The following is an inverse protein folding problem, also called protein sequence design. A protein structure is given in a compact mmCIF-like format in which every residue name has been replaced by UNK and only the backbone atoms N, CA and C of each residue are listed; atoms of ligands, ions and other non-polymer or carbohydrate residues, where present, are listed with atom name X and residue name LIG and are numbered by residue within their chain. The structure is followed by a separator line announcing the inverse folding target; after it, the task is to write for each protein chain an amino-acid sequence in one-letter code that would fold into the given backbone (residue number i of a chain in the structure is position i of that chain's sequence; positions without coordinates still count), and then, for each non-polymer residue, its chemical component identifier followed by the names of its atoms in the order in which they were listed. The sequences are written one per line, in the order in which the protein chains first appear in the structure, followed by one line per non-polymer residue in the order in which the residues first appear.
data_IF_095152793147
#
_entry.id   IF_095152793147
#
_cell.length_a   1.000
_cell.length_b   1.000
_cell.length_c   1.000
_cell.angle_alpha   90.00
_cell.angle_beta   90.00
_cell.angle_gamma   90.00
#
_symmetry.space_group_name_H-M   'P 1'
#
loop_
_entity.id
_entity.type
_entity.pdbx_description
1 polymer ?
#
# COMPACT_ATOMS: atom_id res chain seq x y z
N UNK A 1 19.54 46.75 37.13
CA UNK A 1 19.53 45.50 37.44
C UNK A 1 18.28 45.27 36.74
N UNK A 2 18.17 45.03 35.61
CA UNK A 2 16.88 44.61 34.60
C UNK A 2 16.51 43.31 35.30
N UNK A 3 15.13 42.75 35.49
CA UNK A 3 14.76 41.70 36.00
C UNK A 3 14.70 40.96 34.86
N UNK A 4 15.38 39.70 34.48
CA UNK A 4 14.69 38.45 32.82
C UNK A 4 13.39 38.17 33.77
N UNK A 5 12.68 38.12 33.09
CA UNK A 5 11.46 37.76 33.09
C UNK A 5 11.46 36.47 32.11
N UNK A 6 11.35 35.56 33.38
CA UNK A 6 11.76 34.03 33.11
C UNK A 6 10.23 33.57 32.36
N UNK A 7 10.46 33.60 30.79
CA UNK A 7 9.01 33.37 29.76
C UNK A 7 9.19 31.45 30.63
N UNK A 8 7.89 31.17 30.87
CA UNK A 8 7.36 30.23 31.00
C UNK A 8 7.18 29.48 30.07
N UNK A 9 7.27 28.01 29.73
CA UNK A 9 7.47 27.66 28.40
C UNK A 9 6.22 27.31 27.72
N UNK A 10 5.50 27.71 26.98
CA UNK A 10 4.21 27.44 26.40
C UNK A 10 4.07 25.24 26.68
N UNK A 11 2.95 25.11 26.95
CA UNK A 11 2.63 23.65 27.45
C UNK A 11 2.61 23.12 25.75
N UNK A 12 3.74 22.25 25.01
CA UNK A 12 3.56 21.37 24.12
C UNK A 12 2.57 20.26 24.09
N UNK A 13 1.78 20.88 23.10
CA UNK A 13 0.35 19.79 22.65
C UNK A 13 0.88 18.35 23.24
N UNK A 14 0.31 17.80 23.76
CA UNK A 14 0.51 16.09 24.17
C UNK A 14 -0.17 15.11 23.39
N UNK A 15 -0.01 15.03 22.12
CA UNK A 15 -1.42 14.06 21.21
C UNK A 15 -0.99 14.33 19.78
N UNK A 16 -1.27 13.00 18.80
CA UNK A 16 -1.13 13.38 17.68
C UNK A 16 -1.71 14.75 17.11
N UNK A 17 -1.73 15.43 16.44
CA UNK A 17 -2.09 16.72 15.90
C UNK A 17 -2.54 16.53 14.72
N UNK A 18 -3.91 16.27 14.47
CA UNK A 18 -4.90 16.05 13.62
C UNK A 18 -4.41 17.05 12.23
N UNK A 19 -4.14 18.67 12.70
CA UNK A 19 -3.77 19.21 11.94
C UNK A 19 -2.63 19.28 11.41
N UNK A 20 -1.49 18.49 11.97
CA UNK A 20 -0.29 18.13 10.92
C UNK A 20 -0.37 16.63 10.19
N UNK A 21 -1.13 15.84 10.39
CA UNK A 21 -1.63 15.22 9.39
C UNK A 21 -2.22 15.10 8.04
N UNK A 22 -3.63 16.13 8.30
CA UNK A 22 -4.15 16.54 7.32
C UNK A 22 -3.43 17.34 6.54
N UNK A 23 -2.30 18.02 7.16
CA UNK A 23 -1.53 19.10 6.15
C UNK A 23 -0.75 18.03 5.31
N UNK A 24 0.19 16.87 5.77
CA UNK A 24 0.81 15.82 5.04
C UNK A 24 -0.35 15.18 4.14
N UNK A 25 -1.56 15.17 4.45
CA UNK A 25 -2.49 14.19 3.61
C UNK A 25 -2.60 15.16 2.35
N UNK A 26 -2.80 16.02 2.62
CA UNK A 26 -2.97 17.30 1.29
C UNK A 26 -2.10 17.76 0.75
N UNK A 27 -0.71 17.82 1.35
CA UNK A 27 0.36 17.30 0.27
C UNK A 27 0.98 16.57 -0.96
N UNK A 28 0.36 15.44 -0.06
CA UNK A 28 0.29 13.86 -0.88
C UNK A 28 -0.73 13.72 -1.97
N UNK A 29 -1.78 13.96 -1.62
CA UNK A 29 -2.82 13.72 -2.66
C UNK A 29 -3.16 15.14 -3.50
N UNK A 30 -2.60 16.50 -2.99
CA UNK A 30 -2.14 17.76 -4.02
C UNK A 30 -1.75 17.51 -4.78
N UNK A 31 -0.41 16.65 -4.99
CA UNK A 31 0.55 16.87 -5.54
C UNK A 31 -0.06 16.02 -7.17
N UNK A 32 0.00 16.88 -8.54
CA UNK A 32 0.07 16.23 -9.70
C UNK A 32 0.23 14.61 -10.00
N UNK A 33 1.40 14.55 -9.24
CA UNK A 33 2.34 13.15 -9.78
C UNK A 33 1.88 12.01 -8.95
N UNK A 34 0.94 12.20 -7.81
CA UNK A 34 0.60 11.50 -7.15
C UNK A 34 -0.85 11.13 -7.46
N UNK A 35 -1.66 12.27 -8.28
CA UNK A 35 -2.80 12.46 -8.60
C UNK A 35 -3.08 11.73 -9.99
N UNK A 36 -1.84 11.80 -10.80
CA UNK A 36 -1.68 10.78 -12.35
C UNK A 36 -1.19 9.49 -11.47
N UNK A 37 -0.06 8.99 -10.61
CA UNK A 37 -0.43 7.86 -9.94
C UNK A 37 -1.18 7.15 -9.94
N UNK A 38 -2.27 7.54 -9.09
CA UNK A 38 -4.16 7.35 -8.73
C UNK A 38 -4.52 6.99 -9.96
N UNK A 39 -4.63 7.62 -11.20
CA UNK A 39 -5.37 7.53 -12.23
C UNK A 39 -4.58 6.36 -12.96
N UNK A 40 -3.30 6.33 -13.01
CA UNK A 40 -2.75 4.98 -13.48
C UNK A 40 -2.82 3.75 -13.28
N UNK A 41 -3.83 3.76 -11.49
CA UNK A 41 -4.17 2.47 -10.52
C UNK A 41 -5.40 2.51 -11.48
N UNK A 42 -6.14 3.42 -11.48
CA UNK A 42 -7.71 3.25 -11.71
C UNK A 42 -8.00 3.07 -13.07
N UNK A 43 -6.81 2.91 -14.06
CA UNK A 43 -6.77 2.69 -15.52
C UNK A 43 -6.40 1.29 -15.65
N UNK A 44 -5.60 0.14 -14.83
CA UNK A 44 -5.39 -0.81 -14.52
C UNK A 44 -6.96 -2.01 -14.37
N UNK A 45 -7.57 -1.57 -13.53
CA UNK A 45 -9.17 -2.27 -13.92
C UNK A 45 -9.64 -2.31 -15.10
N UNK A 46 -9.71 -0.83 -15.62
CA UNK A 46 -10.52 -0.84 -16.74
C UNK A 46 -10.29 -1.23 -17.67
N UNK A 47 -8.97 -1.36 -18.02
CA UNK A 47 -7.80 -1.76 -19.41
C UNK A 47 -8.39 -3.40 -18.90
N UNK A 48 -8.11 -4.21 -17.99
CA UNK A 48 -8.28 -5.52 -17.95
C UNK A 48 -9.69 -6.09 -18.51
N UNK A 49 -10.89 -4.91 -17.66
CA UNK A 49 -12.27 -5.02 -18.11
C UNK A 49 -12.58 -4.98 -19.75
N UNK A 50 -12.13 -3.96 -19.91
CA UNK A 50 -12.17 -3.91 -21.52
C UNK A 50 -11.65 -4.90 -22.33
N UNK A 51 -10.43 -5.34 -22.09
CA UNK A 51 -9.42 -6.52 -22.53
C UNK A 51 -10.37 -8.01 -22.47
N UNK A 52 -11.14 -8.10 -21.20
CA UNK A 52 -11.52 -9.36 -20.80
C UNK A 52 -12.81 -9.24 -21.98
N UNK A 53 -13.43 -8.01 -21.63
CA UNK A 53 -15.19 -7.69 -22.70
C UNK A 53 -14.45 -8.31 -24.45
N UNK A 54 -13.56 -7.70 -24.86
CA UNK A 54 -12.71 -7.70 -26.27
C UNK A 54 -12.65 -9.37 -26.65
N UNK A 55 -12.03 -9.91 -25.31
CA UNK A 55 -11.21 -11.47 -25.91
C UNK A 55 -12.50 -12.20 -25.09
N UNK A 56 -13.65 -11.92 -24.95
CA UNK A 56 -14.95 -13.02 -24.37
C UNK A 56 -14.95 -14.25 -25.19
N UNK A 57 -14.62 -15.21 -25.08
CA UNK A 57 -15.05 -16.42 -25.74
C UNK A 57 -16.38 -16.90 -26.08
N UNK A 58 -16.34 -17.24 -27.42
CA UNK A 58 -18.21 -17.51 -27.44
C UNK A 58 -18.59 -18.47 -26.63
N UNK A 59 -19.99 -18.44 -26.18
CA UNK A 59 -20.53 -19.29 -25.22
C UNK A 59 -20.36 -21.01 -24.66
N UNK A 60 -19.73 -21.15 -26.02
CA UNK A 60 -19.23 -22.62 -26.22
C UNK A 60 -17.93 -22.79 -25.42
N UNK A 61 -16.93 -21.91 -25.65
CA UNK A 61 -15.57 -22.03 -25.27
C UNK A 61 -15.45 -21.97 -23.75
N UNK A 62 -16.49 -20.91 -23.22
CA UNK A 62 -16.45 -20.64 -21.92
C UNK A 62 -16.85 -21.87 -20.91
N UNK A 63 -17.97 -22.78 -21.03
CA UNK A 63 -18.30 -24.55 -20.97
C UNK A 63 -17.15 -25.55 -21.05
N UNK A 64 -16.05 -24.78 -21.56
CA UNK A 64 -14.92 -26.23 -21.58
C UNK A 64 -13.83 -25.07 -21.11
N UNK A 65 -13.30 -23.89 -21.19
CA UNK A 65 -12.78 -23.41 -20.14
C UNK A 65 -12.76 -23.71 -18.68
N UNK A 66 -11.31 -23.17 -17.56
CA UNK A 66 -11.51 -23.88 -16.15
C UNK A 66 -12.62 -22.96 -15.79
N UNK A 67 -12.90 -23.01 -14.66
CA UNK A 67 -14.73 -23.22 -13.89
C UNK A 67 -14.05 -21.31 -13.49
N UNK A 68 -13.41 -21.21 -13.08
CA UNK A 68 -12.68 -19.26 -12.72
C UNK A 68 -12.74 -18.64 -13.99
N UNK A 69 -12.58 -18.87 -15.19
CA UNK A 69 -13.15 -17.68 -16.43
C UNK A 69 -14.28 -17.66 -16.56
N UNK A 70 -15.43 -18.50 -16.50
CA UNK A 70 -16.95 -18.70 -16.15
C UNK A 70 -17.33 -17.62 -15.16
N UNK A 71 -17.06 -17.98 -13.80
CA UNK A 71 -16.86 -17.06 -12.75
C UNK A 71 -16.66 -15.65 -12.64
N UNK A 72 -15.55 -15.25 -13.65
CA UNK A 72 -14.71 -13.86 -13.29
C UNK A 72 -15.58 -13.39 -14.97
N UNK A 73 -16.21 -13.79 -15.90
CA UNK A 73 -17.09 -13.43 -16.76
C UNK A 73 -18.73 -13.29 -16.25
N UNK A 74 -18.76 -13.92 -15.43
CA UNK A 74 -19.76 -13.80 -15.05
C UNK A 74 -20.03 -12.69 -13.57
N UNK A 75 -19.82 -12.34 -13.21
CA UNK A 75 -19.90 -11.21 -12.06
C UNK A 75 -18.81 -10.01 -11.93
N UNK A 76 -18.87 -9.17 -12.62
CA UNK A 76 -18.14 -7.69 -12.36
C UNK A 76 -17.29 -7.69 -10.89
N UNK A 77 -17.60 -8.41 -9.93
CA UNK A 77 -16.80 -7.73 -8.39
C UNK A 77 -14.96 -8.78 -8.84
N UNK A 78 -15.09 -9.69 -9.84
CA UNK A 78 -14.10 -10.50 -10.19
C UNK A 78 -12.36 -9.44 -10.47
N UNK A 79 -13.27 -8.97 -11.42
CA UNK A 79 -12.42 -7.47 -11.77
C UNK A 79 -11.71 -6.70 -11.10
N UNK A 80 -11.77 -6.45 -9.82
CA UNK A 80 -11.21 -5.55 -8.74
C UNK A 80 -10.50 -6.51 -7.88
N UNK A 81 -10.59 -7.84 -8.04
CA UNK A 81 -9.73 -8.90 -7.48
C UNK A 81 -9.07 -9.21 -8.91
N UNK A 82 -8.75 -9.25 -10.03
CA UNK A 82 -7.94 -9.43 -10.91
C UNK A 82 -6.87 -8.20 -10.93
N UNK A 83 -7.53 -6.86 -11.02
CA UNK A 83 -6.51 -5.67 -10.90
C UNK A 83 -5.83 -5.77 -9.91
N UNK A 84 -6.86 -6.13 -8.53
CA UNK A 84 -5.40 -6.21 -7.24
C UNK A 84 -4.47 -6.98 -7.15
N UNK A 85 -4.72 -8.42 -7.86
CA UNK A 85 -3.52 -9.55 -7.90
C UNK A 85 -2.49 -9.13 -8.96
N UNK A 86 -2.84 -8.48 -10.62
CA UNK A 86 -2.04 -7.96 -11.37
C UNK A 86 -1.25 -6.75 -10.79
N UNK A 87 -1.88 -6.13 -9.97
CA UNK A 87 -0.75 -4.71 -9.56
C UNK A 87 0.07 -5.17 -8.56
N UNK A 88 -0.33 -6.19 -7.83
CA UNK A 88 0.70 -6.48 -6.49
C UNK A 88 2.46 -6.48 -6.94
N UNK A 89 2.55 -7.18 -7.80
CA UNK A 89 3.91 -7.31 -8.40
C UNK A 89 4.62 -6.16 -8.56
N UNK A 90 3.95 -4.81 -9.15
CA UNK A 90 4.70 -3.93 -10.03
C UNK A 90 3.76 -2.26 -9.52
N UNK A 91 2.63 -2.40 -9.58
CA UNK A 91 1.71 -0.88 -9.30
C UNK A 91 2.26 -0.28 -7.94
N UNK A 92 0.90 -1.55 -7.20
CA UNK A 92 1.16 -1.47 -5.80
C UNK A 92 2.31 -0.67 -5.11
N UNK A 93 3.71 -1.90 -5.29
CA UNK A 93 4.65 -1.15 -4.82
C UNK A 93 5.10 0.21 -5.28
N UNK A 94 5.34 0.37 -6.21
CA UNK A 94 5.84 1.38 -7.15
C UNK A 94 4.98 3.23 -6.63
N UNK A 95 3.92 2.72 -6.62
CA UNK A 95 2.73 3.63 -6.07
C UNK A 95 3.36 3.51 -4.41
N UNK A 96 3.20 2.78 -3.75
CA UNK A 96 3.83 2.96 -2.10
C UNK A 96 5.15 3.51 -1.91
N UNK A 97 6.53 3.20 -2.93
CA UNK A 97 7.43 3.52 -2.84
C UNK A 97 7.84 4.91 -3.46
N UNK A 98 6.76 5.21 -4.27
CA UNK A 98 7.20 6.77 -4.35
C UNK A 98 6.87 7.88 -3.37
N UNK A 99 5.65 7.28 -2.70
CA UNK A 99 4.93 7.71 -1.46
C UNK A 99 5.86 8.02 -0.39
N UNK A 100 6.18 7.15 0.12
CA UNK A 100 7.65 6.63 1.62
C UNK A 100 9.08 7.39 0.98
N UNK A 101 9.07 7.16 -0.35
CA UNK A 101 10.78 7.52 -0.52
C UNK A 101 10.65 9.06 -0.58
N UNK A 102 9.65 9.60 -0.91
CA UNK A 102 9.58 11.19 -0.63
C UNK A 102 9.35 11.71 0.08
N UNK A 103 8.75 11.17 1.14
CA UNK A 103 8.21 11.22 2.52
C UNK A 103 9.07 12.40 3.61
N UNK A 104 10.34 11.92 3.85
CA UNK A 104 11.62 12.78 4.58
C UNK A 104 12.37 13.07 3.34
N UNK A 105 12.82 12.44 2.23
CA UNK A 105 14.03 12.93 1.13
C UNK A 105 13.29 14.04 0.38
N UNK A 106 11.94 14.56 0.47
CA UNK A 106 11.44 15.08 -0.16
C UNK A 106 11.75 16.63 0.35
N UNK A 107 11.37 16.48 1.26
CA UNK A 107 11.58 18.00 2.72
C UNK A 107 12.92 18.38 2.73
N UNK A 108 14.08 17.06 2.68
CA UNK A 108 14.98 17.31 2.54
C UNK A 108 15.79 17.99 1.40
N UNK A 109 15.24 17.40 0.57
CA UNK A 109 15.64 18.12 -1.05
C UNK A 109 14.86 19.75 -1.04
N UNK A 110 13.57 20.04 -0.47
CA UNK A 110 13.22 21.51 -1.05
C UNK A 110 14.15 21.86 0.04
N UNK A 111 15.20 21.86 0.91
CA UNK A 111 14.99 22.37 2.08
C UNK A 111 14.06 22.98 3.14
N UNK A 112 12.77 22.63 3.35
CA UNK A 112 12.51 22.96 4.07
C UNK A 112 12.16 21.92 5.68
N UNK A 113 13.07 20.90 5.33
CA UNK A 113 12.99 20.10 6.81
C UNK A 113 14.11 20.81 8.25
N UNK A 114 14.55 21.82 7.81
CA UNK A 114 15.29 22.67 8.48
C UNK A 114 14.02 23.72 9.41
N UNK A 115 12.82 23.98 8.53
CA UNK A 115 12.11 24.78 8.90
C UNK A 115 10.88 23.84 10.07
N UNK A 116 10.80 22.44 9.48
CA UNK A 116 9.72 21.82 10.02
C UNK A 116 10.95 21.11 12.02
N UNK A 117 12.27 21.56 11.98
CA UNK A 117 12.97 21.25 13.26
C UNK A 117 13.33 22.36 14.06
N UNK A 118 13.07 23.99 13.71
CA UNK A 118 13.35 25.05 14.35
C UNK A 118 11.67 24.56 14.85
N UNK A 119 11.26 24.80 14.79
CA UNK A 119 9.65 24.01 15.27
C UNK A 119 9.63 22.99 16.19
N UNK A 120 9.58 23.14 17.95
CA UNK A 120 9.53 22.58 18.94
C UNK A 120 8.69 21.09 18.74
N UNK A 121 8.90 20.26 17.56
CA UNK A 121 8.06 19.26 17.18
C UNK A 121 8.92 17.90 17.76
N UNK A 122 8.28 17.29 18.91
CA UNK A 122 8.53 15.88 19.03
C UNK A 122 9.64 14.95 17.55
N UNK A 123 10.50 14.31 17.80
CA UNK A 123 10.91 13.90 16.43
C UNK A 123 9.82 12.62 16.12
N UNK A 124 9.49 11.97 17.35
CA UNK A 124 9.08 10.68 16.70
C UNK A 124 7.85 10.74 16.42
N UNK A 125 6.86 12.25 16.92
CA UNK A 125 5.74 12.80 16.48
C UNK A 125 5.77 12.93 14.69
N UNK A 126 6.63 13.26 14.09
CA UNK A 126 7.20 14.07 13.02
C UNK A 126 6.83 12.38 12.10
N UNK A 127 8.15 11.32 12.81
CA UNK A 127 8.15 10.59 12.21
C UNK A 127 6.77 9.44 12.21
N UNK A 128 5.90 9.68 13.16
CA UNK A 128 4.91 8.54 13.20
C UNK A 128 3.61 9.15 12.19
N UNK A 129 3.72 10.65 12.04
CA UNK A 129 2.31 11.56 11.07
C UNK A 129 3.15 11.16 9.54
N UNK A 130 4.18 10.96 9.53
CA UNK A 130 4.70 10.52 8.03
C UNK A 130 4.22 9.18 7.73
N UNK A 131 4.45 8.34 8.80
CA UNK A 131 4.21 7.11 8.62
C UNK A 131 2.60 6.72 8.48
N UNK A 132 2.03 7.22 9.18
CA UNK A 132 0.75 7.61 9.32
C UNK A 132 -0.08 7.91 7.74
N UNK A 133 0.56 8.95 7.48
CA UNK A 133 0.08 9.41 6.11
C UNK A 133 0.15 8.37 4.98
N UNK A 134 1.09 7.71 5.09
CA UNK A 134 2.03 6.88 3.85
C UNK A 134 0.28 5.38 3.97
N UNK A 135 0.46 4.88 4.83
CA UNK A 135 -0.76 4.27 5.61
C UNK A 135 -1.93 4.42 4.68
N UNK A 136 -2.25 5.76 5.19
CA UNK A 136 -3.90 6.35 4.87
C UNK A 136 -3.60 6.21 3.26
N UNK A 137 -2.41 6.84 2.60
CA UNK A 137 -2.27 6.44 1.25
C UNK A 137 -2.52 5.03 0.26
N UNK A 138 -1.99 4.45 1.40
CA UNK A 138 -1.93 3.21 0.76
C UNK A 138 -3.12 2.27 0.84
N UNK A 139 -3.80 2.58 1.83
CA UNK A 139 -4.97 1.93 1.66
C UNK A 139 -6.22 2.85 1.18
N UNK A 140 -6.04 4.09 0.70
CA UNK A 140 -6.97 4.72 0.02
C UNK A 140 -6.54 4.00 -1.33
N UNK A 141 -5.39 4.12 -1.69
CA UNK A 141 -4.49 3.58 -3.53
C UNK A 141 -5.20 2.26 -3.46
N UNK A 142 -5.28 1.35 -2.55
CA UNK A 142 -6.02 -0.28 -3.15
C UNK A 142 -7.61 -0.02 -2.73
N UNK A 143 -8.15 0.63 -1.76
CA UNK A 143 -9.51 0.74 -2.17
C UNK A 143 -9.91 1.76 -3.05
N UNK A 144 -8.86 2.45 -3.74
CA UNK A 144 -9.78 2.98 -5.02
C UNK A 144 -9.61 2.23 -6.50
N UNK A 145 -8.44 1.41 -6.47
CA UNK A 145 -8.39 0.68 -7.41
C UNK A 145 -9.43 -0.41 -7.25
N UNK A 146 -10.33 -1.42 -5.97
CA UNK A 146 -11.06 -2.15 -5.67
C UNK A 146 -12.12 -1.54 -6.47
N UNK A 147 -12.57 -0.18 -5.86
CA UNK A 147 -13.72 0.53 -6.09
C UNK A 147 -13.96 0.93 -7.75
N UNK A 148 -12.71 1.05 -8.58
CA UNK A 148 -13.29 1.34 -9.97
C UNK A 148 -13.38 -0.35 -10.80
N UNK A 149 -12.88 -1.19 -10.01
CA UNK A 149 -12.48 -2.56 -10.80
C UNK A 149 -13.95 -3.23 -10.31
N UNK A 150 -14.74 -2.54 -9.25
CA UNK A 150 -16.01 -3.00 -9.05
C UNK A 150 -16.99 -2.24 -9.95
N UNK A 151 -16.73 -0.83 -10.02
CA UNK A 151 -17.61 0.22 -10.43
C UNK A 151 -17.49 -0.55 -12.31
N UNK A 152 -16.71 -0.94 -12.90
CA UNK A 152 -16.74 -1.07 -14.18
C UNK A 152 -16.43 -2.59 -14.74
N UNK A 153 -16.50 -3.15 -13.63
CA UNK A 153 -16.58 -4.74 -13.76
C UNK A 153 -18.07 -4.67 -13.68
N UNK A 154 -19.20 -4.12 -12.74
CA UNK A 154 -20.80 -3.99 -12.88
C UNK A 154 -21.67 -3.80 -13.96
N UNK A 155 -20.57 -2.42 -14.62
CA UNK A 155 -21.35 -1.82 -16.18
C UNK A 155 -20.73 -2.52 -16.95
N UNK A 156 -19.85 -3.65 -17.08
CA UNK A 156 -19.51 -4.24 -18.49
C UNK A 156 -20.19 -5.79 -18.36
N UNK A 157 -20.04 -6.52 -16.94
CA UNK A 157 -20.31 -7.86 -17.19
C UNK A 157 -21.52 -7.66 -16.19
N UNK A 158 -22.04 -6.92 -15.58
CA UNK A 158 -23.11 -6.92 -14.31
C UNK A 158 -22.99 -7.52 -13.27
N UNK A 159 -24.03 -7.35 -12.07
CA UNK A 159 -24.04 -8.01 -10.76
C UNK A 159 -24.41 -9.27 -10.63
N UNK A 160 -24.06 -10.26 -9.38
CA UNK A 160 -24.90 -11.30 -9.02
C UNK A 160 -24.03 -11.94 -8.37
N UNK A 161 -24.20 -13.08 -7.55
CA UNK A 161 -23.68 -14.23 -7.02
C UNK A 161 -22.29 -14.04 -7.07
N UNK A 162 -21.30 -13.84 -6.09
CA UNK A 162 -19.41 -14.33 -6.44
C UNK A 162 -19.29 -15.60 -6.29
N UNK A 163 -18.88 -16.26 -7.07
CA UNK A 163 -18.06 -17.15 -6.97
C UNK A 163 -16.83 -17.18 -6.07
N UNK A 164 -16.59 -18.08 -5.27
CA UNK A 164 -15.23 -18.13 -4.22
C UNK A 164 -14.46 -18.77 -5.30
N UNK A 165 -13.07 -18.81 -4.32
CA UNK A 165 -11.84 -19.91 -5.09
C UNK A 165 -12.25 -21.04 -4.58
N UNK A 166 -12.94 -21.41 -3.79
CA UNK A 166 -13.36 -22.93 -3.36
C UNK A 166 -14.26 -23.22 -4.25
N UNK A 167 -14.78 -22.23 -5.32
CA UNK A 167 -16.54 -23.02 -5.92
C UNK A 167 -17.43 -22.45 -5.49
N UNK A 168 -18.00 -22.16 -3.86
CA UNK A 168 -19.02 -21.79 -3.74
C UNK A 168 -19.60 -20.09 -3.93
N UNK A 169 -20.68 -20.07 -3.92
CA UNK A 169 -21.26 -18.94 -4.56
C UNK A 169 -22.02 -18.19 -3.41
N UNK A 170 -21.32 -16.86 -3.24
CA UNK A 170 -22.17 -16.56 -1.94
C UNK A 170 -22.78 -15.22 -2.74
N UNK A 171 -23.63 -13.97 -1.73
CA UNK A 171 -24.30 -13.19 -1.81
C UNK A 171 -23.69 -12.25 -2.19
N UNK A 172 -23.56 -10.78 -3.22
CA UNK A 172 -23.09 -10.37 -3.49
C UNK A 172 -22.34 -9.16 -2.49
N UNK A 173 -23.66 -8.85 -1.25
CA UNK A 173 -22.41 -7.88 0.01
C UNK A 173 -21.55 -8.69 0.58
N UNK A 174 -21.72 -10.19 0.76
CA UNK A 174 -20.78 -10.75 0.97
C UNK A 174 -19.66 -10.86 0.58
N UNK A 175 -19.96 -11.13 -0.64
CA UNK A 175 -18.24 -10.75 -1.36
C UNK A 175 -17.55 -9.25 -0.98
N UNK A 176 -18.91 -8.28 -1.19
CA UNK A 176 -17.93 -6.90 -1.13
C UNK A 176 -17.56 -6.75 0.18
N UNK A 177 -18.08 -7.58 1.23
CA UNK A 177 -17.33 -7.30 2.79
C UNK A 177 -15.84 -8.29 2.46
N UNK A 178 -15.68 -9.51 1.74
CA UNK A 178 -14.57 -9.92 1.71
C UNK A 178 -13.68 -9.51 0.87
N UNK A 179 -14.09 -8.38 0.25
CA UNK A 179 -13.21 -7.46 -0.75
C UNK A 179 -12.98 -6.43 -0.23
N UNK A 180 -13.10 -5.84 0.78
CA UNK A 180 -12.92 -4.93 1.60
C UNK A 180 -11.91 -5.41 2.47
N UNK A 181 -11.96 -6.59 3.52
CA UNK A 181 -10.97 -7.69 3.72
C UNK A 181 -9.83 -7.78 2.81
N UNK A 182 -9.67 -8.24 1.69
CA UNK A 182 -8.55 -8.53 0.91
C UNK A 182 -8.03 -7.28 0.79
N UNK A 183 -8.73 -5.74 0.47
CA UNK A 183 -8.46 -4.55 0.55
C UNK A 183 -7.41 -4.17 1.82
N UNK A 184 -8.08 -4.76 2.93
CA UNK A 184 -7.36 -4.19 4.45
C UNK A 184 -6.46 -5.26 4.25
N UNK A 185 -6.02 -6.23 4.06
CA UNK A 185 -5.08 -7.04 3.67
C UNK A 185 -3.84 -6.82 3.30
N UNK A 186 -4.26 -6.36 1.96
CA UNK A 186 -3.23 -5.77 1.31
C UNK A 186 -2.74 -4.46 1.62
N UNK A 187 -3.29 -3.58 2.16
CA UNK A 187 -2.70 -2.36 2.46
C UNK A 187 -2.26 -2.77 3.67
N UNK A 188 -2.40 -4.03 4.49
CA UNK A 188 -1.34 -4.00 5.75
C UNK A 188 -0.06 -4.83 4.94
N UNK A 189 0.01 -5.65 4.15
CA UNK A 189 1.40 -6.34 3.66
C UNK A 189 2.45 -5.08 3.02
N UNK A 190 1.21 -4.28 2.20
CA UNK A 190 2.08 -3.17 1.52
C UNK A 190 2.87 -1.65 2.68
N UNK A 191 2.33 -2.22 3.81
CA UNK A 191 2.64 -1.08 4.97
C UNK A 191 4.12 -1.14 5.46
N UNK A 192 4.22 -2.85 5.27
CA UNK A 192 5.75 -3.10 5.38
C UNK A 192 6.68 -2.66 4.41
N UNK A 193 6.51 -2.28 3.38
CA UNK A 193 7.09 -1.64 2.22
C UNK A 193 7.03 -0.38 2.32
N UNK A 194 5.76 0.38 2.85
CA UNK A 194 5.99 2.09 3.01
C UNK A 194 6.98 2.02 4.65
N UNK A 195 7.13 1.22 5.12
CA UNK A 195 8.14 1.27 6.79
C UNK A 195 9.35 1.11 6.25
N UNK A 196 9.99 0.28 5.16
CA UNK A 196 11.17 0.47 4.72
C UNK A 196 11.49 1.84 3.58
N UNK A 197 10.18 2.07 2.94
CA UNK A 197 10.59 3.55 1.91
C UNK A 197 10.58 4.68 3.12
N UNK A 198 10.41 4.38 3.89
CA UNK A 198 10.40 5.95 4.89
C UNK A 198 11.47 6.25 5.28
N UNK A 199 11.99 4.52 6.09
CA UNK A 199 13.33 5.01 6.13
C UNK A 199 14.72 4.71 5.26
N UNK A 200 14.48 4.54 4.36
CA UNK A 200 15.13 4.58 2.67
C UNK A 200 15.30 6.15 2.74
N UNK A 201 13.82 6.95 3.13
CA UNK A 201 13.82 8.10 2.82
C UNK A 201 14.97 9.26 3.96
N UNK A 202 15.05 8.16 5.00
CA UNK A 202 16.01 9.28 6.31
C UNK A 202 17.19 9.01 5.70
N UNK A 203 17.90 8.22 4.87
CA UNK A 203 19.07 7.96 4.68
C UNK A 203 20.12 9.08 3.17
N UNK A 204 18.44 9.14 2.65
CA UNK A 204 18.96 10.37 1.41
C UNK A 204 18.15 11.48 1.43
N UNK A 205 18.70 12.73 0.37
CA UNK A 205 18.29 13.73 0.03
C UNK A 205 17.50 14.09 -1.28
N UNK A 206 17.34 12.66 -1.72
CA UNK A 206 17.34 12.84 -3.25
C UNK A 206 16.16 11.70 -3.27
N UNK A 207 14.57 12.30 -3.09
CA UNK A 207 13.50 11.12 -3.74
C UNK A 207 13.54 10.11 -4.18
N UNK A 208 13.72 10.59 -5.42
CA UNK A 208 13.84 9.45 -6.18
C UNK A 208 15.24 8.28 -6.24
N UNK A 209 15.75 8.65 -5.43
CA UNK A 209 16.96 7.79 -4.73
C UNK A 209 16.53 7.11 -4.15
N UNK A 210 15.69 6.95 -3.03
CA UNK A 210 14.85 6.47 -2.19
C UNK A 210 14.19 5.80 -2.75
N UNK A 211 12.88 6.53 -3.72
CA UNK A 211 12.14 5.65 -4.59
C UNK A 211 12.17 3.88 -5.22
N UNK A 212 13.75 4.36 -5.85
CA UNK A 212 14.83 3.44 -6.86
C UNK A 212 14.75 2.54 -5.89
N UNK A 213 15.62 2.79 -4.78
CA UNK A 213 16.18 1.93 -3.77
C UNK A 213 14.70 0.70 -3.15
N UNK A 214 13.74 1.43 -3.04
CA UNK A 214 12.67 0.48 -2.38
C UNK A 214 12.35 -0.19 -3.51
N UNK A 215 12.00 0.43 -4.76
CA UNK A 215 11.16 -0.56 -6.01
C UNK A 215 12.55 -1.66 -6.31
N UNK A 216 13.96 -1.63 -6.20
CA UNK A 216 15.11 -2.50 -6.57
C UNK A 216 14.47 -3.58 -5.53
N UNK A 217 14.60 -3.33 -4.18
CA UNK A 217 14.68 -3.77 -3.21
C UNK A 217 12.94 -4.78 -3.42
N UNK A 218 11.96 -4.79 -3.75
CA UNK A 218 10.56 -5.29 -3.81
C UNK A 218 11.06 -6.67 -5.13
N UNK A 219 11.85 -5.95 -6.33
CA UNK A 219 12.51 -6.51 -7.57
C UNK A 219 13.26 -7.82 -7.21
N UNK A 220 14.25 -7.42 -6.50
CA UNK A 220 15.86 -8.32 -5.73
C UNK A 220 14.15 -9.36 -5.15
N UNK A 221 13.45 -8.88 -4.24
CA UNK A 221 12.79 -9.86 -3.24
C UNK A 221 11.76 -10.66 -3.96
N UNK A 222 11.65 -10.84 -5.52
CA UNK A 222 10.07 -11.01 -6.19
C UNK A 222 11.34 -12.27 -7.06
N UNK A 223 12.54 -11.95 -7.44
CA UNK A 223 13.45 -12.70 -8.44
C UNK A 223 14.28 -13.96 -6.96
N UNK A 224 14.40 -13.69 -5.90
CA UNK A 224 14.64 -14.49 -4.82
C UNK A 224 13.37 -14.97 -4.71
N UNK A 225 12.46 -14.99 -4.74
CA UNK A 225 11.42 -16.20 -4.40
C UNK A 225 11.17 -17.13 -6.05
N UNK A 226 11.29 -16.58 -6.76
CA UNK A 226 11.78 -17.28 -7.66
C UNK A 226 12.38 -18.51 -7.67
N UNK A 227 13.54 -18.52 -7.20
CA UNK A 227 14.60 -19.31 -7.12
C UNK A 227 14.53 -20.30 -5.91
N UNK A 228 14.01 -21.82 -6.43
CA UNK A 228 13.94 -22.80 -5.67
C UNK A 228 14.35 -23.15 -4.80
N UNK A 229 16.22 -23.23 -4.98
CA UNK A 229 17.13 -23.53 -4.18
C UNK A 229 16.85 -22.71 -3.04
N UNK A 230 16.15 -21.58 -2.82
CA UNK A 230 16.33 -20.26 -1.77
C UNK A 230 14.64 -20.39 -1.07
N UNK A 231 14.52 -21.88 -0.49
CA UNK A 231 13.06 -22.03 -0.22
C UNK A 231 13.19 -21.60 1.47
N UNK A 232 14.01 -21.53 2.16
CA UNK A 232 14.47 -21.28 3.17
C UNK A 232 14.49 -19.74 3.43
N UNK A 233 14.46 -19.12 2.42
CA UNK A 233 14.94 -17.83 2.56
C UNK A 233 13.49 -17.17 2.15
N UNK A 234 12.49 -17.79 1.39
CA UNK A 234 11.00 -17.56 0.81
C UNK A 234 10.32 -16.54 1.96
N UNK A 235 9.99 -17.52 3.34
CA UNK A 235 9.42 -16.95 4.03
C UNK A 235 9.54 -15.79 5.03
N UNK A 236 10.42 -15.24 4.69
CA UNK A 236 11.09 -13.93 5.20
C UNK A 236 11.53 -12.73 3.90
N UNK A 237 11.00 -12.86 2.98
CA UNK A 237 10.86 -12.48 1.59
C UNK A 237 9.52 -11.21 1.98
N UNK A 238 9.76 -9.79 1.76
CA UNK A 238 8.66 -9.23 1.61
C UNK A 238 7.37 -9.05 0.88
N UNK A 239 7.81 -9.96 -0.16
CA UNK A 239 6.81 -9.97 -1.18
C UNK A 239 5.90 -11.39 -0.79
N UNK A 240 6.61 -12.57 -0.19
CA UNK A 240 6.11 -13.89 -0.06
C UNK A 240 4.30 -14.03 -0.17
N UNK A 241 3.96 -13.24 0.80
CA UNK A 241 2.69 -13.51 1.34
C UNK A 241 1.98 -12.36 0.53
N UNK A 242 2.42 -11.60 0.13
CA UNK A 242 1.52 -10.54 -0.85
C UNK A 242 -0.25 -10.95 -1.21
N UNK A 243 0.44 -12.02 -1.57
CA UNK A 243 -0.90 -12.70 -2.42
C UNK A 243 -1.83 -13.60 -1.92
N UNK A 244 -1.35 -13.64 -0.26
CA UNK A 244 -1.78 -14.42 0.49
C UNK A 244 -3.68 -14.22 1.24
N UNK A 245 -3.77 -12.91 0.39
CA UNK A 245 -5.61 -12.22 0.91
C UNK A 245 -6.43 -13.37 -0.09
N UNK A 246 -5.70 -14.10 -1.50
CA UNK A 246 -6.73 -15.00 -1.85
C UNK A 246 -7.47 -15.88 -0.99
N UNK A 247 -6.61 -16.30 0.50
CA UNK A 247 -7.25 -17.11 1.51
C UNK A 247 -8.53 -16.23 2.30
N UNK A 248 -8.58 -15.65 2.02
CA UNK A 248 -10.15 -14.60 2.00
C UNK A 248 -11.08 -15.41 1.19
N UNK A 249 -10.93 -15.28 0.12
CA UNK A 249 -11.66 -15.61 -0.85
C UNK A 249 -11.93 -17.45 -1.39
N UNK A 250 -11.47 -17.79 -0.14
CA UNK A 250 -12.15 -19.21 0.17
C UNK A 250 -13.37 -19.45 1.10
N UNK A 251 -14.39 -20.80 1.31
CA UNK A 251 -14.85 -21.16 2.68
C UNK A 251 -14.58 -22.53 2.42
N UNK A 252 -14.71 -22.75 3.72
CA UNK A 252 -14.07 -21.37 5.06
C UNK A 252 -12.47 -20.61 4.50
N UNK A 253 -12.67 -19.84 5.25
CA UNK A 253 -11.64 -19.02 5.28
C UNK A 253 -9.99 -19.22 5.70
N UNK A 254 -9.14 -19.66 5.19
CA UNK A 254 -7.90 -20.39 5.99
C UNK A 254 -7.01 -18.95 6.05
N UNK A 255 -6.23 -19.30 7.39
CA UNK A 255 -5.54 -18.27 8.09
C UNK A 255 -4.19 -18.86 8.23
N UNK A 256 -3.96 -19.80 6.79
CA UNK A 256 -2.00 -20.66 6.88
C UNK A 256 -1.27 -19.71 6.26
N UNK A 257 -2.22 -18.73 5.52
CA UNK A 257 -1.12 -17.77 4.57
C UNK A 257 -1.11 -16.19 5.14
N UNK A 258 -2.31 -16.02 5.58
CA UNK A 258 -2.87 -14.67 6.40
C UNK A 258 -2.06 -14.61 7.47
N UNK A 259 -1.96 -15.68 8.55
CA UNK A 259 -1.46 -15.13 9.46
C UNK A 259 0.35 -15.20 9.84
N UNK A 260 0.98 -15.70 8.50
CA UNK A 260 2.53 -15.67 8.20
C UNK A 260 2.89 -14.04 7.60
N UNK A 261 1.82 -13.60 6.88
CA UNK A 261 1.95 -12.35 6.04
C UNK A 261 1.56 -11.23 7.38
N UNK A 262 0.66 -11.62 7.73
CA UNK A 262 0.46 -10.41 9.12
C UNK A 262 1.87 -10.38 9.81
N UNK A 263 2.11 -11.46 10.36
CA UNK A 263 3.37 -11.61 11.25
C UNK A 263 4.55 -10.99 10.84
N UNK A 264 4.60 -11.00 9.20
CA UNK A 264 5.76 -10.38 8.20
C UNK A 264 5.83 -9.06 8.15
N UNK A 265 5.08 -8.90 7.95
CA UNK A 265 3.94 -7.29 7.30
C UNK A 265 5.03 -6.39 8.72
N UNK A 266 4.03 -6.87 10.05
CA UNK A 266 4.22 -6.59 11.78
C UNK A 266 5.80 -6.56 12.37
N UNK A 267 6.44 -7.48 11.39
CA UNK A 267 7.84 -7.39 11.83
C UNK A 267 9.19 -6.62 10.94
N UNK A 268 8.38 -6.62 10.09
CA UNK A 268 9.20 -5.32 8.53
C UNK A 268 8.87 -4.22 9.29
N UNK A 269 7.03 -3.77 9.70
CA UNK A 269 7.15 -2.62 10.41
C UNK A 269 7.70 -1.92 11.44
N UNK A 270 7.93 -3.23 12.64
CA UNK A 270 8.75 -2.89 13.86
C UNK A 270 10.57 -2.11 13.34
N UNK A 271 10.63 -3.10 12.21
CA UNK A 271 12.26 -3.44 12.16
C UNK A 271 12.51 -1.93 12.03
N UNK A 272 12.02 -1.42 10.57
CA UNK A 272 12.25 -0.52 9.85
C UNK A 272 11.53 0.84 10.13
N UNK A 273 10.44 0.68 11.37
CA UNK A 273 10.13 2.43 12.17
C UNK A 273 11.20 2.80 12.88
N UNK A 274 11.69 1.36 13.73
CA UNK A 274 12.83 1.77 14.84
C UNK A 274 13.93 2.23 14.10
N UNK A 275 14.69 1.60 13.02
CA UNK A 275 15.49 2.02 12.17
C UNK A 275 15.38 3.33 11.84
N UNK A 276 14.17 3.55 11.21
CA UNK A 276 14.06 5.48 10.77
C UNK A 276 13.85 6.27 11.87
N UNK A 277 13.15 5.78 13.28
CA UNK A 277 13.19 6.67 14.67
C UNK A 277 14.88 6.90 14.81
N UNK A 278 15.51 5.81 14.93
CA UNK A 278 17.14 6.07 15.63
C UNK A 278 17.61 7.42 14.48
N UNK A 279 17.59 7.17 13.17
CA UNK A 279 18.34 7.45 12.46
C UNK A 279 17.77 8.77 12.34
N UNK A 280 16.66 9.16 12.57
CA UNK A 280 16.28 10.38 12.28
C UNK A 280 15.96 11.04 13.75
N UNK A 281 16.39 10.68 14.91
CA UNK A 281 16.82 11.24 16.14
C UNK A 281 18.61 11.77 16.29
N UNK A 282 19.26 10.89 15.91
CA UNK A 282 20.25 10.65 15.66
C UNK A 282 21.00 12.00 14.95
N UNK A 283 20.13 12.50 13.49
CA UNK A 283 20.70 13.64 12.72
C UNK A 283 20.73 14.53 13.53
N UNK A 284 21.53 15.42 13.55
CA UNK A 284 22.14 16.87 14.16
C UNK A 284 21.84 18.06 12.83
N UNK A 285 20.84 19.05 13.01
CA UNK A 285 20.85 19.58 12.10
C UNK A 285 21.84 20.90 12.49
N UNK A 286 23.23 20.22 12.00
CA UNK A 286 24.30 21.52 11.87
C UNK A 286 23.91 21.88 10.44
N UNK A 287 24.07 22.81 10.14
CA UNK A 287 23.75 24.11 9.28
C UNK A 287 22.94 25.06 8.84
#
# INVERSE_FOLDING_TARGET
MSAVSATTPLPVPRGLSSRLLRSELRIIFGRRRNQAGMAVLAAIPTVIAIALKISSPAPEEVAEGPDFLAAALGNGMFIALAALAASIPMFLPLAVAAISGDSVAGEANLGTLRYLLVVPVNRTRLIAVKYAAVLIFTFVAVVWMALVGVLVGLLLFGGGPVTLLSGEQVSFGEGLLRLLGVCGYVAVAMSALGAVGLFVSTLTEQPLGATIAVVALAVVSFILTAIPQLDWLHPYLINNWWLAFGELLRDPVSMDGLWPGLRSAAAYNVIFLTAAWARFSGRDVTC
#
